data_IF_140982651895
#
_entry.id   IF_140982651895
#
_cell.length_a   1.000
_cell.length_b   1.000
_cell.length_c   1.000
_cell.angle_alpha   90.00
_cell.angle_beta   90.00
_cell.angle_gamma   90.00
#
_symmetry.space_group_name_H-M   'P 1'
#
loop_
_entity.id
_entity.type
_entity.pdbx_description
1 polymer ?
#
# COMPACT_ATOMS: atom_id res chain seq x y z
N UNK A 1 -43.71 -37.71 -81.30
CA UNK A 1 -44.15 -36.58 -81.16
C UNK A 1 -45.21 -36.81 -80.25
N UNK A 2 -44.94 -36.21 -79.12
CA UNK A 2 -46.45 -36.13 -77.72
C UNK A 2 -45.44 -35.37 -76.69
N UNK A 3 -45.54 -33.74 -76.57
CA UNK A 3 -45.03 -32.79 -75.87
C UNK A 3 -45.92 -33.36 -74.04
N UNK A 4 -45.40 -33.40 -73.31
CA UNK A 4 -46.12 -33.47 -72.01
C UNK A 4 -46.38 -32.12 -71.11
N UNK A 5 -47.21 -32.25 -70.27
CA UNK A 5 -47.49 -30.59 -70.09
C UNK A 5 -46.11 -29.66 -68.62
N UNK A 6 -45.79 -28.89 -68.78
CA UNK A 6 -45.14 -28.18 -68.16
C UNK A 6 -46.04 -27.69 -66.84
N UNK A 7 -45.37 -27.65 -66.33
CA UNK A 7 -45.82 -27.44 -64.62
C UNK A 7 -44.90 -26.16 -63.88
N UNK A 8 -45.99 -25.11 -63.59
CA UNK A 8 -45.13 -24.13 -63.43
C UNK A 8 -44.73 -24.24 -61.75
N UNK A 9 -43.48 -24.70 -61.14
CA UNK A 9 -43.39 -24.04 -59.81
C UNK A 9 -42.99 -22.75 -59.14
N UNK A 10 -44.17 -22.51 -58.59
CA UNK A 10 -44.11 -21.17 -57.89
C UNK A 10 -43.05 -20.79 -56.77
N UNK A 11 -41.93 -20.30 -56.61
CA UNK A 11 -40.76 -20.48 -55.84
C UNK A 11 -41.21 -19.66 -54.52
N UNK A 12 -41.62 -19.93 -53.59
CA UNK A 12 -41.91 -19.01 -52.04
C UNK A 12 -40.79 -19.20 -51.02
N UNK A 13 -40.13 -18.10 -51.07
CA UNK A 13 -39.04 -17.58 -51.08
C UNK A 13 -39.63 -16.91 -49.09
N UNK A 14 -39.33 -18.01 -48.50
CA UNK A 14 -39.55 -17.51 -46.60
C UNK A 14 -38.69 -16.99 -46.15
N UNK A 15 -38.70 -15.56 -46.20
CA UNK A 15 -37.47 -14.35 -45.27
C UNK A 15 -37.45 -14.96 -43.91
N UNK A 16 -36.62 -16.08 -43.66
CA UNK A 16 -35.89 -15.61 -42.37
C UNK A 16 -35.41 -14.87 -41.62
N UNK A 17 -35.98 -14.02 -40.75
CA UNK A 17 -35.19 -12.90 -40.11
C UNK A 17 -33.97 -13.36 -39.46
N UNK A 18 -32.58 -13.12 -39.47
CA UNK A 18 -31.40 -12.81 -39.27
C UNK A 18 -31.23 -12.41 -37.60
N UNK A 19 -31.48 -13.16 -36.93
CA UNK A 19 -30.97 -13.23 -35.66
C UNK A 19 -30.15 -12.54 -35.46
N UNK A 20 -29.30 -10.75 -35.80
CA UNK A 20 -28.28 -10.59 -35.10
C UNK A 20 -28.02 -11.12 -33.81
N UNK A 21 -26.77 -11.98 -33.63
CA UNK A 21 -26.27 -12.54 -32.23
C UNK A 21 -25.48 -11.03 -31.80
N UNK A 22 -25.83 -10.58 -31.06
CA UNK A 22 -25.35 -9.47 -30.53
C UNK A 22 -24.62 -9.82 -29.48
N UNK A 23 -23.16 -9.76 -29.68
CA UNK A 23 -21.93 -10.18 -29.15
C UNK A 23 -21.71 -9.83 -27.88
N UNK A 24 -21.82 -10.68 -26.95
CA UNK A 24 -21.83 -10.27 -25.61
C UNK A 24 -20.34 -9.64 -25.20
N UNK A 25 -19.95 -8.59 -24.57
CA UNK A 25 -18.48 -7.95 -25.05
C UNK A 25 -18.44 -9.32 -23.74
N UNK A 26 -16.82 -9.49 -23.94
CA UNK A 26 -15.94 -10.48 -23.28
C UNK A 26 -16.48 -9.96 -21.56
N UNK A 27 -16.49 -10.42 -20.82
CA UNK A 27 -16.88 -10.26 -19.73
C UNK A 27 -15.18 -10.34 -19.13
N UNK A 28 -14.83 -9.05 -18.59
CA UNK A 28 -13.50 -8.23 -18.25
C UNK A 28 -13.60 -9.30 -16.65
N UNK A 29 -12.50 -10.26 -16.94
CA UNK A 29 -12.22 -11.35 -15.99
C UNK A 29 -11.84 -10.41 -14.82
N UNK A 30 -12.42 -10.04 -13.27
CA UNK A 30 -12.04 -9.23 -12.02
C UNK A 30 -10.33 -9.10 -12.16
N UNK A 31 -9.65 -8.19 -11.94
CA UNK A 31 -8.18 -8.15 -12.00
C UNK A 31 -7.90 -8.62 -10.59
N UNK A 32 -7.02 -9.93 -10.39
CA UNK A 32 -6.61 -10.08 -9.61
C UNK A 32 -6.09 -9.66 -8.33
N UNK A 33 -6.38 -10.04 -7.05
CA UNK A 33 -6.25 -8.99 -6.18
C UNK A 33 -4.29 -8.56 -6.23
N UNK A 34 -4.57 -7.21 -5.02
CA UNK A 34 -2.91 -6.92 -5.19
C UNK A 34 -2.28 -7.91 -4.33
N UNK A 35 -1.00 -8.23 -4.40
CA UNK A 35 -0.43 -8.72 -3.50
C UNK A 35 0.27 -8.26 -2.45
N UNK A 36 -0.04 -7.55 -1.29
CA UNK A 36 0.79 -6.44 -0.46
C UNK A 36 1.23 -7.15 0.53
N UNK A 37 2.81 -6.54 0.79
CA UNK A 37 3.93 -6.99 2.07
C UNK A 37 3.38 -5.18 2.19
N UNK A 38 3.29 -5.48 3.82
CA UNK A 38 2.78 -4.06 4.16
C UNK A 38 4.13 -3.61 5.00
N UNK A 39 4.66 -2.71 5.32
CA UNK A 39 6.10 -2.35 5.73
C UNK A 39 6.03 -0.83 6.60
N UNK A 40 4.91 -0.38 8.41
CA UNK A 40 4.90 0.60 8.77
C UNK A 40 5.43 0.58 10.05
N UNK A 41 5.63 1.92 10.57
CA UNK A 41 6.16 2.07 11.97
C UNK A 41 5.71 2.09 12.43
N UNK A 42 4.11 1.93 12.57
CA UNK A 42 2.77 2.51 13.26
C UNK A 42 3.14 2.56 14.81
N UNK A 43 4.09 3.98 14.61
CA UNK A 43 4.57 4.65 15.88
C UNK A 43 4.00 6.53 15.80
N UNK A 44 4.58 7.17 15.24
CA UNK A 44 4.85 8.59 15.25
C UNK A 44 3.62 9.16 15.15
N UNK A 45 2.98 9.33 14.22
CA UNK A 45 1.49 9.33 13.88
C UNK A 45 0.53 8.25 13.57
N UNK A 46 -0.59 8.85 13.30
CA UNK A 46 -1.78 8.27 13.30
C UNK A 46 -2.19 7.19 12.04
N UNK A 47 -1.11 8.05 10.84
CA UNK A 47 -1.50 7.56 9.93
C UNK A 47 -1.51 6.36 9.25
N UNK A 48 -0.74 5.36 10.12
CA UNK A 48 -0.36 4.30 9.80
C UNK A 48 -1.61 3.20 10.32
N UNK A 49 -2.20 3.68 11.48
CA UNK A 49 -3.78 3.06 11.96
C UNK A 49 -4.45 2.91 10.56
N UNK A 50 -4.84 3.83 10.08
CA UNK A 50 -5.98 4.34 8.58
C UNK A 50 -5.57 4.09 7.40
N UNK A 51 -3.76 3.70 7.46
CA UNK A 51 -3.56 2.69 6.24
C UNK A 51 -3.79 1.65 6.54
N UNK A 52 -3.47 0.83 7.82
CA UNK A 52 -3.82 -0.54 7.51
C UNK A 52 -5.05 -1.07 7.65
N UNK A 53 -6.15 0.10 7.86
CA UNK A 53 -7.28 0.03 8.09
C UNK A 53 -8.31 0.06 6.77
N UNK A 54 -7.61 0.59 5.64
CA UNK A 54 -8.08 0.80 4.24
C UNK A 54 -6.93 -0.51 4.09
N UNK A 55 -6.27 -0.74 4.04
CA UNK A 55 -5.82 -2.31 3.42
C UNK A 55 -7.07 -3.43 3.91
N UNK A 56 -7.23 -3.94 4.96
CA UNK A 56 -8.55 -4.68 5.45
C UNK A 56 -9.48 -4.27 4.76
N UNK A 57 -9.97 -3.09 4.91
CA UNK A 57 -10.93 -2.83 3.49
C UNK A 57 -10.86 -3.42 2.22
N UNK A 58 -9.76 -2.95 1.49
CA UNK A 58 -9.12 -3.48 0.05
C UNK A 58 -9.47 -4.98 0.33
N UNK A 59 -8.71 -5.79 1.42
CA UNK A 59 -8.85 -6.74 1.49
C UNK A 59 -10.38 -7.66 1.24
N UNK A 60 -11.28 -6.88 2.05
CA UNK A 60 -12.55 -7.79 2.31
C UNK A 60 -13.32 -7.34 0.84
N UNK A 61 -12.74 -6.46 0.01
CA UNK A 61 -13.27 -6.01 -1.25
C UNK A 61 -12.84 -6.98 -2.35
N UNK A 62 -11.96 -7.60 -1.46
CA UNK A 62 -11.06 -8.43 -2.54
C UNK A 62 -10.36 -7.84 -3.81
N UNK A 63 -9.47 -6.56 -3.71
CA UNK A 63 -8.95 -5.76 -4.02
C UNK A 63 -7.26 -5.86 -3.67
N UNK A 64 -7.55 -6.52 -2.29
CA UNK A 64 -6.13 -6.94 -1.84
C UNK A 64 -6.00 -8.19 -1.50
N UNK A 65 -4.44 -8.39 -1.45
CA UNK A 65 -4.41 -9.89 -0.12
C UNK A 65 -3.18 -9.53 0.30
N UNK A 66 -3.41 -9.44 1.83
CA UNK A 66 -2.06 -9.01 2.43
C UNK A 66 -1.43 -10.19 3.06
N UNK A 67 -0.68 -10.61 2.46
CA UNK A 67 0.73 -11.36 3.13
C UNK A 67 1.46 -11.08 4.05
N UNK A 68 1.70 -9.86 4.41
CA UNK A 68 2.21 -9.94 5.32
C UNK A 68 2.36 -7.90 6.51
N UNK A 69 1.92 -8.22 7.52
CA UNK A 69 2.37 -6.73 7.87
C UNK A 69 2.96 -6.40 9.16
N UNK A 70 4.49 -6.30 8.15
CA UNK A 70 5.78 -5.79 9.13
C UNK A 70 5.65 -4.32 9.70
N UNK A 71 6.62 -4.52 11.08
CA UNK A 71 6.89 -3.05 11.42
C UNK A 71 8.44 -2.61 11.12
N UNK A 72 8.52 -1.26 11.12
CA UNK A 72 9.91 -1.01 10.67
C UNK A 72 10.85 -0.33 11.97
N UNK A 73 9.60 -0.23 13.68
CA UNK A 73 10.13 0.52 14.06
C UNK A 73 10.48 -0.35 15.55
N UNK A 74 11.36 -0.20 15.99
CA UNK A 74 11.78 -0.44 17.37
C UNK A 74 10.50 -0.06 18.60
N UNK A 75 9.88 0.01 18.50
CA UNK A 75 9.07 0.38 19.56
C UNK A 75 8.20 -0.99 19.76
N UNK A 76 8.13 -0.85 21.07
CA UNK A 76 8.08 -2.84 21.98
C UNK A 76 6.51 -2.16 21.55
N UNK A 77 6.02 -1.98 21.48
CA UNK A 77 4.48 -1.74 21.40
C UNK A 77 4.24 -1.67 19.81
N UNK A 78 4.44 -1.10 18.52
CA UNK A 78 3.96 -1.17 17.61
C UNK A 78 3.52 -2.43 16.73
N UNK A 79 5.00 -3.75 16.89
CA UNK A 79 4.30 -4.99 16.77
C UNK A 79 2.58 -5.88 16.93
N UNK A 80 2.88 -5.69 18.80
CA UNK A 80 1.38 -5.46 19.55
C UNK A 80 -0.03 -5.43 18.62
N UNK A 81 0.74 -3.72 18.53
CA UNK A 81 -0.51 -3.05 17.88
C UNK A 81 -0.68 -3.32 16.92
N UNK A 82 0.07 -3.90 15.70
CA UNK A 82 -0.38 -4.09 14.33
C UNK A 82 -1.41 -5.34 14.74
N UNK A 83 -0.63 -6.02 15.24
CA UNK A 83 -1.43 -7.30 15.65
C UNK A 83 -2.59 -7.28 16.32
N UNK A 84 -2.96 -6.74 16.96
CA UNK A 84 -4.41 -6.81 17.50
C UNK A 84 -5.12 -5.97 16.51
N UNK A 85 -4.84 -4.83 15.42
CA UNK A 85 -5.98 -4.05 14.31
C UNK A 85 -6.10 -5.23 13.71
N UNK A 86 -4.53 -6.22 13.09
CA UNK A 86 -5.00 -7.14 12.24
C UNK A 86 -6.43 -8.26 12.76
N UNK A 87 -5.64 -9.13 14.54
CA UNK A 87 -6.90 -9.86 14.65
C UNK A 87 -8.41 -9.24 14.84
N UNK A 88 -8.36 -7.67 15.31
CA UNK A 88 -9.87 -7.64 15.07
C UNK A 88 -10.59 -7.49 13.48
N UNK A 89 -9.87 -6.91 12.59
CA UNK A 89 -10.35 -7.12 11.58
C UNK A 89 -10.52 -9.17 10.67
N UNK A 90 -10.10 -9.72 11.67
CA UNK A 90 -10.26 -11.06 11.52
C UNK A 90 -9.18 -11.78 10.82
N UNK A 91 -7.98 -11.18 10.68
CA UNK A 91 -7.06 -12.00 10.14
C UNK A 91 -6.04 -12.00 11.12
N UNK A 92 -5.79 -12.79 12.09
CA UNK A 92 -4.91 -12.98 13.57
C UNK A 92 -3.52 -13.39 12.60
N UNK A 93 -3.68 -14.42 11.94
CA UNK A 93 -2.59 -15.35 11.37
C UNK A 93 -1.77 -14.24 10.30
N UNK A 94 -1.67 -13.36 10.30
CA UNK A 94 -0.95 -12.44 9.38
C UNK A 94 0.37 -12.76 9.62
N UNK A 95 1.09 -12.70 9.14
CA UNK A 95 2.72 -12.92 9.45
C UNK A 95 2.76 -11.06 9.70
N UNK A 96 3.34 -10.87 11.43
CA UNK A 96 3.99 -9.91 11.65
C UNK A 96 5.87 -10.21 11.75
N UNK A 97 6.53 -9.19 11.93
CA UNK A 97 7.80 -9.14 12.00
C UNK A 97 8.07 -7.78 12.67
N UNK A 98 9.40 -7.83 13.16
CA UNK A 98 10.09 -6.21 13.89
C UNK A 98 11.64 -6.28 13.82
N UNK A 99 12.23 -5.07 13.11
CA UNK A 99 13.62 -5.03 12.96
C UNK A 99 13.88 -5.37 14.32
N UNK A 100 15.33 -6.55 13.93
CA UNK A 100 16.61 -6.81 15.31
C UNK A 100 17.15 -5.86 14.86
N UNK A 101 17.90 -4.77 13.52
CA UNK A 101 18.97 -4.27 13.38
C UNK A 101 18.91 -3.07 14.22
N UNK A 102 20.49 -2.64 14.97
CA UNK A 102 20.34 -2.01 15.84
C UNK A 102 20.23 -0.26 15.64
N UNK A 103 20.32 0.09 14.04
CA UNK A 103 20.12 1.11 13.82
C UNK A 103 18.22 1.45 13.72
N UNK A 104 17.64 0.44 13.94
CA UNK A 104 16.39 0.76 13.29
C UNK A 104 15.95 1.62 14.31
N UNK A 105 15.26 2.48 13.88
CA UNK A 105 14.45 3.78 14.87
C UNK A 105 13.16 3.53 15.95
N UNK A 106 13.28 3.72 17.10
CA UNK A 106 12.73 3.86 18.52
C UNK A 106 12.26 4.74 18.63
N UNK A 107 10.78 5.28 18.29
CA UNK A 107 10.32 6.56 18.40
C UNK A 107 9.43 6.06 19.47
N UNK A 108 8.44 6.99 19.89
CA UNK A 108 7.23 6.74 20.92
C UNK A 108 5.95 6.87 19.91
N UNK A 109 4.97 6.28 20.32
CA UNK A 109 3.50 6.11 19.78
C UNK A 109 2.81 6.32 21.01
N UNK A 110 1.64 7.12 20.40
CA UNK A 110 0.38 8.11 21.24
C UNK A 110 -0.16 6.65 21.89
N UNK A 111 -0.34 5.99 21.09
CA UNK A 111 -1.87 4.95 20.94
C UNK A 111 -1.23 3.14 20.73
N UNK A 112 -0.14 2.92 19.87
CA UNK A 112 0.44 1.50 19.96
C UNK A 112 0.23 0.87 21.84
N UNK A 113 0.77 1.37 22.44
CA UNK A 113 0.72 0.95 23.97
C UNK A 113 -0.70 -0.23 24.12
N UNK A 114 -1.54 1.51 24.66
CA UNK A 114 -2.52 1.46 24.78
C UNK A 114 -3.99 0.68 23.79
N UNK A 115 -3.79 -0.01 22.17
CA UNK A 115 -4.56 -0.43 22.05
C UNK A 115 -3.36 -1.89 21.96
N UNK A 116 -2.35 -2.39 22.26
CA UNK A 116 -2.15 -3.53 22.60
C UNK A 116 -2.97 -3.96 23.58
N UNK A 117 -2.62 -3.43 24.91
CA UNK A 117 -3.15 -3.85 25.84
C UNK A 117 -4.98 -4.15 26.01
N UNK A 118 -5.52 -2.87 25.58
CA UNK A 118 -7.11 -2.96 25.24
C UNK A 118 -7.65 -3.90 24.17
N UNK A 119 -7.17 -4.71 23.24
CA UNK A 119 -7.75 -5.33 22.35
C UNK A 119 -6.81 -6.52 22.27
N UNK A 120 -7.97 -8.15 21.77
CA UNK A 120 -7.28 -9.24 21.75
C UNK A 120 -6.27 -9.25 20.50
N UNK A 121 -5.10 -10.29 20.81
CA UNK A 121 -4.17 -10.24 19.81
C UNK A 121 -3.62 -11.70 20.49
N UNK A 122 -2.09 -11.83 20.14
CA UNK A 122 -1.86 -13.00 20.53
C UNK A 122 -0.08 -12.78 21.06
N UNK A 123 0.45 -11.84 20.03
CA UNK A 123 1.83 -11.37 19.96
C UNK A 123 1.98 -10.99 21.54
N UNK A 124 2.52 -11.36 22.39
CA UNK A 124 1.97 -9.98 23.86
C UNK A 124 3.40 -9.26 23.56
N UNK A 125 4.48 -9.63 23.16
CA UNK A 125 5.09 -8.18 23.47
C UNK A 125 6.05 -8.39 21.78
N UNK A 126 6.55 -6.62 21.45
CA UNK A 126 7.21 -6.49 20.05
C UNK A 126 8.81 -7.97 20.67
N UNK A 127 9.59 -7.91 21.38
CA UNK A 127 10.47 -8.88 21.94
C UNK A 127 10.32 -10.42 20.90
N UNK A 128 9.40 -11.06 21.06
CA UNK A 128 8.36 -12.12 20.54
C UNK A 128 8.34 -12.33 19.00
N UNK A 129 8.23 -10.81 18.66
CA UNK A 129 7.79 -10.49 17.35
C UNK A 129 8.94 -11.36 16.51
N UNK A 130 8.99 -12.09 15.83
CA UNK A 130 10.33 -12.64 14.45
C UNK A 130 11.11 -11.56 14.39
N UNK A 131 12.16 -11.73 13.40
CA UNK A 131 12.91 -10.47 12.99
C UNK A 131 11.88 -10.18 11.49
N UNK A 132 11.71 -9.12 11.25
CA UNK A 132 11.09 -8.67 9.60
C UNK A 132 12.13 -8.94 8.62
N UNK A 133 12.94 -8.93 9.06
CA UNK A 133 14.18 -9.57 7.22
C UNK A 133 13.50 -11.10 7.23
N UNK A 134 13.75 -11.77 8.36
CA UNK A 134 12.84 -13.67 8.44
C UNK A 134 11.47 -13.46 7.89
N UNK A 135 10.17 -12.16 8.06
CA UNK A 135 9.11 -12.71 7.36
C UNK A 135 8.89 -12.38 5.97
N UNK A 136 9.84 -11.20 5.94
CA UNK A 136 10.10 -11.06 4.33
C UNK A 136 10.86 -12.11 3.52
N UNK A 137 11.82 -12.40 3.89
CA UNK A 137 12.35 -14.09 3.06
C UNK A 137 11.11 -15.23 2.73
N UNK A 138 10.45 -15.33 4.47
CA UNK A 138 9.87 -16.41 4.50
C UNK A 138 8.65 -16.08 3.48
N UNK A 139 7.70 -14.91 3.47
CA UNK A 139 6.55 -14.82 2.24
C UNK A 139 7.02 -14.63 0.94
N UNK A 140 8.25 -14.22 0.76
CA UNK A 140 8.37 -13.36 -0.15
C UNK A 140 8.53 -14.78 -1.27
N UNK A 141 9.81 -15.57 -0.75
CA UNK A 141 10.19 -17.35 -0.91
C UNK A 141 8.84 -18.25 -1.59
N UNK A 142 7.62 -18.22 -1.41
CA UNK A 142 6.74 -18.36 -1.73
C UNK A 142 5.85 -18.25 -2.46
N UNK A 143 5.82 -16.57 -2.96
CA UNK A 143 5.32 -16.25 -3.91
C UNK A 143 5.73 -16.65 -5.40
N UNK A 144 4.92 -16.07 -6.52
CA UNK A 144 4.86 -16.33 -7.46
C UNK A 144 5.89 -15.01 -8.35
N UNK A 145 6.54 -15.74 -9.13
CA UNK A 145 7.74 -14.33 -9.71
C UNK A 145 7.05 -13.07 -10.03
N UNK A 146 7.48 -11.85 -9.58
CA UNK A 146 7.12 -10.59 -10.61
C UNK A 146 5.74 -10.45 -9.56
N UNK A 147 4.95 -10.78 -8.79
CA UNK A 147 3.52 -11.13 -8.17
C UNK A 147 3.30 -10.11 -7.15
N UNK A 148 5.03 -9.71 -6.17
CA UNK A 148 4.58 -9.22 -4.78
C UNK A 148 4.69 -7.47 -5.15
N UNK A 149 3.83 -6.34 -4.01
CA UNK A 149 3.89 -4.98 -4.26
C UNK A 149 4.36 -4.86 -2.85
N UNK A 150 5.81 -4.26 -2.53
CA UNK A 150 6.06 -4.26 -1.14
C UNK A 150 5.37 -2.71 -0.69
N UNK A 151 4.89 -2.40 -0.11
CA UNK A 151 4.93 -0.73 0.40
C UNK A 151 4.97 -0.83 2.07
N UNK A 152 5.93 0.73 1.80
CA UNK A 152 6.70 0.90 2.68
C UNK A 152 6.07 2.36 3.45
N UNK A 153 5.49 2.53 4.47
CA UNK A 153 5.16 3.73 5.18
C UNK A 153 5.83 4.27 5.94
N UNK A 154 6.74 3.56 6.72
CA UNK A 154 7.66 3.84 7.56
C UNK A 154 8.92 3.87 7.28
N UNK A 155 10.06 4.02 8.01
CA UNK A 155 11.45 3.59 8.25
C UNK A 155 12.17 2.72 7.14
N UNK A 156 12.80 2.97 6.46
CA UNK A 156 13.33 1.49 5.39
C UNK A 156 14.45 0.73 6.23
N UNK A 157 14.79 0.68 6.89
CA UNK A 157 15.89 -0.02 7.72
C UNK A 157 15.53 -1.43 7.63
N UNK A 158 13.95 -2.33 6.99
CA UNK A 158 13.95 -3.63 7.14
C UNK A 158 14.44 -3.88 5.64
N UNK A 159 14.30 -2.88 4.78
CA UNK A 159 14.77 -2.95 3.30
C UNK A 159 15.75 -2.84 2.82
N UNK A 160 16.53 -2.39 3.74
CA UNK A 160 18.02 -2.17 3.86
C UNK A 160 19.12 -3.34 4.17
N UNK A 161 17.76 -4.31 5.25
CA UNK A 161 18.91 -5.18 5.72
C UNK A 161 18.37 -6.58 4.90
N UNK A 162 17.15 -5.90 4.51
CA UNK A 162 16.62 -7.51 3.50
C UNK A 162 17.77 -7.69 2.19
N UNK A 163 18.16 -6.32 1.44
CA UNK A 163 19.35 -6.18 0.38
C UNK A 163 20.32 -6.44 1.05
N UNK A 164 21.14 -6.31 2.19
CA UNK A 164 21.87 -6.45 2.43
C UNK A 164 22.42 -8.04 2.86
N UNK A 165 21.53 -9.01 2.78
CA UNK A 165 21.37 -10.25 2.76
C UNK A 165 22.20 -11.57 2.02
N UNK A 166 23.40 -11.75 2.16
CA UNK A 166 24.11 -12.36 1.38
C UNK A 166 23.62 -13.68 0.50
N UNK A 167 23.78 -14.48 -0.65
CA UNK A 167 22.95 -15.61 -0.45
C UNK A 167 23.99 -16.58 0.15
N UNK A 168 23.26 -17.72 0.57
CA UNK A 168 23.34 -18.87 1.85
C UNK A 168 22.61 -19.65 1.44
N UNK A 169 23.83 -20.78 0.62
CA UNK A 169 23.31 -22.08 -0.22
C UNK A 169 22.35 -22.07 -1.29
N UNK A 170 21.37 -22.83 -1.41
CA UNK A 170 20.32 -22.90 -2.21
C UNK A 170 19.35 -21.60 -1.93
N UNK A 171 19.41 -20.36 -0.69
CA UNK A 171 18.57 -19.62 -0.87
C UNK A 171 19.24 -18.23 -1.40
N UNK A 172 18.22 -17.59 -2.36
CA UNK A 172 18.93 -16.45 -2.88
C UNK A 172 19.22 -15.11 -1.92
N UNK A 173 20.27 -14.72 -2.44
CA UNK A 173 20.43 -12.76 -2.35
C UNK A 173 19.03 -12.03 -1.93
N UNK A 174 19.57 -11.16 -0.72
CA UNK A 174 18.17 -10.32 -0.62
C UNK A 174 17.77 -9.41 -1.90
N UNK A 175 18.49 -9.29 -2.66
CA UNK A 175 18.66 -8.74 -3.94
C UNK A 175 18.00 -9.35 -5.13
N UNK A 176 18.73 -10.86 -5.27
CA UNK A 176 18.12 -11.51 -6.09
C UNK A 176 16.57 -11.93 -5.92
N UNK A 177 16.28 -12.25 -4.44
CA UNK A 177 14.65 -12.31 -4.00
C UNK A 177 13.71 -11.10 -4.69
N UNK A 178 14.22 -10.24 -4.53
CA UNK A 178 13.83 -8.97 -4.30
C UNK A 178 13.70 -9.11 -6.12
N UNK A 179 14.77 -9.60 -7.27
CA UNK A 179 14.29 -9.20 -8.11
C UNK A 179 13.31 -10.44 -9.00
N UNK A 180 13.30 -11.62 -8.12
CA UNK A 180 12.82 -12.20 -8.73
C UNK A 180 11.34 -12.53 -8.40
N UNK A 181 10.66 -12.05 -7.24
CA UNK A 181 9.41 -12.50 -7.03
C UNK A 181 8.77 -10.49 -6.73
N UNK A 182 9.22 -9.09 -6.76
CA UNK A 182 8.99 -8.35 -6.09
C UNK A 182 8.30 -7.75 -7.28
N UNK A 183 7.16 -7.51 -7.81
CA UNK A 183 6.58 -6.19 -8.94
C UNK A 183 6.91 -4.96 -9.34
N UNK A 184 6.82 -4.46 -7.84
CA UNK A 184 7.11 -3.16 -7.30
C UNK A 184 7.09 -2.63 -6.25
N UNK A 185 7.80 -1.45 -5.18
CA UNK A 185 8.26 -1.28 -4.09
C UNK A 185 7.41 0.25 -4.46
N UNK A 186 6.44 0.42 -3.40
CA UNK A 186 5.84 1.69 -3.56
C UNK A 186 6.05 2.12 -1.80
N UNK A 187 7.20 3.74 -2.28
CA UNK A 187 7.19 3.87 -1.30
C UNK A 187 7.00 5.31 -0.44
N UNK A 188 6.34 5.10 0.72
CA UNK A 188 5.75 6.58 1.31
C UNK A 188 6.95 7.33 1.93
N UNK A 189 7.49 8.76 1.13
CA UNK A 189 8.49 9.36 1.45
C UNK A 189 9.22 9.92 0.37
N UNK A 190 9.53 11.02 0.94
CA UNK A 190 10.45 12.33 0.09
C UNK A 190 9.47 13.31 -0.19
N UNK A 191 10.07 14.54 -0.87
CA UNK A 191 8.94 15.87 -1.22
C UNK A 191 9.81 15.79 -2.55
N UNK A 192 8.42 15.38 -3.60
CA UNK A 192 8.84 15.78 -5.01
C UNK A 192 8.33 17.30 -5.77
N UNK A 193 9.15 18.16 -5.23
CA UNK A 193 8.36 19.86 -5.35
C UNK A 193 9.36 20.04 -6.62
N UNK A 194 8.73 20.61 -7.56
CA UNK A 194 9.32 21.73 -8.64
C UNK A 194 9.75 20.94 -9.89
N UNK A 195 10.11 21.34 -10.91
CA UNK A 195 10.75 20.75 -12.56
C UNK A 195 12.21 21.21 -12.62
N UNK A 196 13.24 20.45 -12.72
CA UNK A 196 12.76 19.28 -11.81
C UNK A 196 12.51 18.84 -10.40
N UNK A 197 11.91 17.91 -10.29
CA UNK A 197 11.28 17.73 -8.53
C UNK A 197 12.87 17.66 -7.94
N UNK A 198 12.66 18.59 -6.36
CA UNK A 198 14.08 18.20 -5.59
C UNK A 198 13.32 18.19 -4.13
N UNK A 199 14.01 17.98 -3.24
CA UNK A 199 13.51 17.61 -2.05
C UNK A 199 13.34 19.22 -1.55
N UNK A 200 12.20 19.30 -0.28
CA UNK A 200 12.03 20.41 0.86
C UNK A 200 12.40 19.87 1.53
N UNK A 201 13.22 20.12 2.01
CA UNK A 201 14.07 19.06 3.48
C UNK A 201 12.83 20.20 4.80
N UNK A 202 12.08 21.73 4.38
CA UNK A 202 11.73 22.44 5.28
C UNK A 202 10.21 21.57 5.63
N UNK A 203 9.82 20.52 4.50
CA UNK A 203 8.30 20.04 4.54
C UNK A 203 8.29 18.65 5.57
N UNK A 204 9.61 18.22 5.56
CA UNK A 204 10.26 17.22 6.67
C UNK A 204 10.16 15.68 5.68
N UNK A 205 11.16 14.49 5.56
CA UNK A 205 11.27 13.36 4.98
C UNK A 205 11.89 12.49 6.36
N UNK A 206 10.58 12.35 7.49
CA UNK A 206 10.96 11.36 8.32
C UNK A 206 10.87 9.82 7.53
N UNK A 207 10.79 9.05 7.33
CA UNK A 207 11.04 8.17 6.87
C UNK A 207 12.21 8.13 5.56
N UNK A 208 13.23 8.59 5.59
CA UNK A 208 14.39 8.86 4.97
C UNK A 208 15.78 9.29 5.84
N UNK A 209 15.07 10.07 6.81
CA UNK A 209 15.76 10.78 7.72
C UNK A 209 15.95 10.03 9.05
N UNK A 210 15.35 9.75 9.38
CA UNK A 210 15.55 9.00 10.59
C UNK A 210 16.34 7.47 11.16
N UNK A 211 16.27 7.17 9.47
CA UNK A 211 17.88 6.31 9.64
C UNK A 211 17.95 6.83 7.70
N UNK A 212 19.00 7.44 7.63
CA UNK A 212 19.42 8.43 6.60
C UNK A 212 20.15 6.59 5.81
N UNK A 213 20.96 6.32 6.53
CA UNK A 213 21.96 5.22 5.80
C UNK A 213 21.12 4.22 5.17
N UNK A 214 19.85 3.55 6.19
CA UNK A 214 19.32 2.63 5.24
C UNK A 214 18.68 3.21 4.16
N UNK A 215 18.57 4.81 4.40
CA UNK A 215 17.42 4.66 3.16
C UNK A 215 18.06 5.03 1.81
N UNK A 216 19.24 6.05 2.03
CA UNK A 216 20.19 5.58 1.35
C UNK A 216 20.79 4.77 0.52
N UNK A 217 20.98 3.44 1.55
CA UNK A 217 21.29 2.25 0.98
C UNK A 217 20.44 1.54 0.43
N UNK A 218 18.93 1.42 0.63
CA UNK A 218 17.71 1.03 0.44
C UNK A 218 17.31 1.33 -1.39
N UNK A 219 16.95 2.75 -1.50
CA UNK A 219 16.49 3.48 -2.63
C UNK A 219 18.00 3.54 -3.60
N UNK A 220 19.34 3.44 -3.70
CA UNK A 220 20.09 3.41 -4.37
C UNK A 220 20.56 1.89 -4.63
N UNK A 221 20.09 0.64 -4.14
CA UNK A 221 20.11 -0.83 -4.27
C UNK A 221 19.05 -1.26 -4.77
N UNK A 222 18.00 -0.80 -4.91
CA UNK A 222 17.17 -0.88 -5.48
C UNK A 222 16.53 -1.39 -6.98
N UNK A 223 16.58 -2.57 -7.06
CA UNK A 223 16.63 -3.53 -8.18
C UNK A 223 16.22 -3.42 -9.10
N UNK A 224 14.50 -3.62 -8.65
CA UNK A 224 13.51 -3.25 -9.46
C UNK A 224 12.29 -1.94 -9.07
N UNK A 225 10.98 -1.87 -10.44
CA UNK A 225 10.42 -1.03 -10.03
C UNK A 225 10.24 -0.35 -8.32
N UNK A 226 10.38 1.10 -8.80
CA UNK A 226 10.26 1.98 -7.26
C UNK A 226 8.99 3.13 -7.31
N UNK A 227 8.01 3.01 -7.46
CA UNK A 227 7.31 4.14 -7.00
C UNK A 227 7.49 5.12 -5.83
N UNK A 228 7.53 6.51 -5.33
CA UNK A 228 7.48 7.21 -4.67
C UNK A 228 6.33 7.67 -4.35
N UNK A 229 5.64 7.91 -3.26
CA UNK A 229 4.53 8.07 -2.78
C UNK A 229 4.83 9.43 -2.07
N UNK A 230 5.43 11.21 -2.85
CA UNK A 230 5.94 11.76 -1.95
C UNK A 230 5.02 12.68 -0.74
N UNK A 231 5.23 13.16 -0.05
CA UNK A 231 4.49 13.65 1.28
C UNK A 231 3.49 14.99 0.86
N UNK A 232 4.00 15.69 -0.51
CA UNK A 232 3.08 16.41 -1.38
C UNK A 232 1.61 15.70 -1.87
N UNK A 233 1.51 14.52 -1.79
CA UNK A 233 0.69 13.71 -2.43
C UNK A 233 -0.73 13.50 -1.14
N UNK A 234 -0.34 13.45 0.06
CA UNK A 234 -1.36 12.75 1.09
C UNK A 234 -1.09 13.79 2.28
N UNK A 235 0.09 14.40 2.74
CA UNK A 235 0.56 15.72 3.81
C UNK A 235 0.65 16.77 3.45
N UNK A 236 1.73 17.71 3.74
CA UNK A 236 1.75 18.91 3.18
C UNK A 236 3.10 19.03 1.96
N UNK A 237 2.55 20.06 1.07
CA UNK A 237 1.65 20.95 1.24
C UNK A 237 -0.20 20.64 0.76
N UNK A 238 0.20 19.08 0.49
CA UNK A 238 -1.25 18.51 -0.25
C UNK A 238 -2.60 19.12 -0.09
N UNK A 239 -2.03 19.07 1.34
CA UNK A 239 -4.24 20.12 2.58
C UNK A 239 -5.15 18.61 2.18
N UNK A 240 -4.49 17.58 1.75
CA UNK A 240 -5.48 16.30 2.08
C UNK A 240 -6.04 15.79 3.32
N UNK A 241 -6.90 15.64 3.87
CA UNK A 241 -6.95 14.97 5.16
C UNK A 241 -8.59 14.03 4.95
N UNK A 242 -8.24 13.27 6.86
CA UNK A 242 -9.65 12.69 7.00
C UNK A 242 -9.25 11.85 8.61
N UNK A 243 -10.27 11.86 8.66
CA UNK A 243 -10.01 11.04 10.18
C UNK A 243 -11.26 11.55 11.29
N UNK A 244 -11.91 12.88 11.73
CA UNK A 244 -13.05 12.92 12.37
C UNK A 244 -14.05 11.95 12.10
N UNK A 245 -14.22 11.66 10.91
CA UNK A 245 -15.33 10.82 11.06
C UNK A 245 -15.96 9.10 11.67
N UNK A 246 -14.14 9.01 12.10
CA UNK A 246 -14.07 7.81 12.74
C UNK A 246 -15.12 8.34 14.27
N UNK A 247 -14.97 9.28 14.77
CA UNK A 247 -15.99 9.75 15.53
C UNK A 247 -17.58 8.44 15.53
N UNK A 248 -18.02 8.52 14.77
CA UNK A 248 -19.31 8.07 14.33
C UNK A 248 -19.12 6.25 14.70
N UNK A 249 -17.79 5.85 14.45
CA UNK A 249 -17.57 4.08 14.22
C UNK A 249 -17.60 3.66 15.87
N UNK A 250 -17.86 2.14 16.50
CA UNK A 250 -18.30 1.96 17.74
C UNK A 250 -17.14 2.55 18.82
N UNK A 251 -17.19 2.40 19.43
CA UNK A 251 -16.35 2.78 20.61
C UNK A 251 -14.65 1.86 21.18
N UNK A 252 -15.21 0.54 20.66
CA UNK A 252 -14.48 -0.76 20.67
C UNK A 252 -13.97 -0.78 19.26
N UNK A 253 -13.92 0.19 18.06
CA UNK A 253 -13.14 0.10 17.05
C UNK A 253 -11.46 0.71 17.20
N UNK A 254 -10.68 -0.21 17.09
CA UNK A 254 -9.32 0.17 17.18
C UNK A 254 -8.45 1.15 16.57
N UNK A 255 -9.10 1.41 15.59
CA UNK A 255 -8.83 2.75 14.10
C UNK A 255 -9.15 4.05 15.14
N UNK A 256 -10.72 3.95 15.53
CA UNK A 256 -11.24 4.78 16.38
C UNK A 256 -10.61 5.40 17.58
N UNK A 257 -9.97 4.24 17.98
CA UNK A 257 -9.53 4.56 19.40
C UNK A 257 -7.89 4.66 18.86
N UNK A 258 -7.46 4.46 18.16
CA UNK A 258 -5.88 5.24 17.71
C UNK A 258 -5.95 6.34 17.52
N UNK A 259 -7.03 6.93 16.80
CA UNK A 259 -6.85 8.38 16.08
C UNK A 259 -7.28 9.02 17.61
N UNK A 260 -8.42 8.51 18.93
CA UNK A 260 -8.50 9.33 20.02
C UNK A 260 -7.58 9.45 21.30
N UNK A 261 -6.38 8.28 20.84
CA UNK A 261 -5.59 8.24 21.73
C UNK A 261 -4.14 9.65 20.99
N UNK A 262 -4.45 9.34 19.50
CA UNK A 262 -2.99 10.06 19.30
C UNK A 262 -3.19 11.82 19.62
N UNK A 263 -4.83 12.00 19.53
CA UNK A 263 -5.44 13.23 19.66
C UNK A 263 -5.72 14.08 20.94
N UNK A 264 -5.54 13.01 21.57
CA UNK A 264 -5.94 13.16 23.27
C UNK A 264 -7.57 12.91 23.11
N UNK A 265 -8.44 12.64 22.54
CA UNK A 265 -9.95 13.08 22.90
C UNK A 265 -10.66 12.24 22.19
N UNK A 266 -11.19 13.31 20.87
CA UNK A 266 -12.11 12.76 19.79
C UNK A 266 -11.35 12.62 19.22
N UNK A 267 -11.57 11.84 17.44
CA UNK A 267 -11.12 11.73 16.56
C UNK A 267 -11.27 13.23 15.23
N UNK A 268 -9.64 13.29 14.55
CA UNK A 268 -9.91 14.67 14.27
C UNK A 268 -9.54 14.16 12.70
N UNK A 269 -9.63 15.25 12.15
CA UNK A 269 -8.69 14.90 10.56
C UNK A 269 -7.33 15.21 10.78
N UNK A 270 -6.38 13.99 10.15
CA UNK A 270 -5.17 14.07 9.95
C UNK A 270 -4.61 14.25 8.14
N UNK A 271 -3.51 14.59 8.07
CA UNK A 271 -3.07 14.08 7.09
C UNK A 271 -3.19 12.80 6.64
N UNK A 272 -3.59 12.45 5.06
CA UNK A 272 -3.05 10.90 4.82
C UNK A 272 -2.65 10.11 3.69
N UNK A 273 -1.00 10.71 4.05
CA UNK A 273 0.11 10.14 3.39
C UNK A 273 0.05 8.64 3.33
N UNK A 274 0.23 8.12 4.36
CA UNK A 274 0.25 6.54 4.49
C UNK A 274 -1.02 5.74 3.60
N UNK A 275 -2.02 6.31 3.65
CA UNK A 275 -3.36 6.27 2.89
C UNK A 275 -3.28 6.25 1.54
N UNK A 276 -2.86 7.76 1.57
CA UNK A 276 -2.33 7.70 -0.64
C UNK A 276 -1.67 6.38 -0.81
N UNK A 277 -0.50 6.24 -0.02
CA UNK A 277 0.25 5.16 -0.68
C UNK A 277 -0.28 3.36 -0.79
N UNK A 278 -1.12 3.51 0.01
CA UNK A 278 -2.21 2.07 0.06
C UNK A 278 -3.07 2.37 -1.00
N UNK A 279 -3.77 3.38 -1.22
CA UNK A 279 -4.70 3.18 -2.36
C UNK A 279 -4.17 3.51 -3.71
N UNK A 280 -2.76 3.66 -3.62
CA UNK A 280 -2.13 3.55 -4.80
C UNK A 280 -1.40 2.20 -4.96
N UNK A 281 -1.02 1.94 -3.94
CA UNK A 281 -0.59 0.04 -4.39
C UNK A 281 -0.87 -0.20 -4.42
N UNK A 282 -2.70 -0.53 -4.18
CA UNK A 282 -3.84 -1.40 -4.50
C UNK A 282 -4.56 -1.40 -5.86
N UNK A 283 -4.71 0.21 -6.13
CA UNK A 283 -5.43 0.26 -6.83
C UNK A 283 -4.82 1.21 -8.61
N UNK A 284 -3.54 1.34 -7.73
CA UNK A 284 -2.59 1.78 -9.40
C UNK A 284 -3.38 3.57 -9.41
N UNK A 285 -2.54 4.35 -10.67
CA UNK A 285 -3.08 5.08 -10.83
C UNK A 285 -4.90 5.66 -10.79
N UNK A 286 -5.64 5.38 -11.30
CA UNK A 286 -7.00 5.56 -11.84
C UNK A 286 -7.23 6.97 -12.03
N UNK A 287 -8.29 7.36 -11.07
CA UNK A 287 -8.64 8.94 -11.44
C UNK A 287 -8.22 9.70 -9.93
N UNK A 288 -6.90 9.07 -9.39
CA UNK A 288 -6.38 9.63 -8.97
C UNK A 288 -5.16 10.43 -8.76
N UNK A 289 -4.53 9.88 -9.48
CA UNK A 289 -2.78 9.80 -9.79
C UNK A 289 -2.26 10.19 -11.15
N UNK A 290 -1.87 11.44 -11.69
CA UNK A 290 -1.02 11.31 -12.56
C UNK A 290 0.55 10.96 -11.60
N UNK A 291 1.28 10.28 -13.06
CA UNK A 291 2.98 9.75 -13.03
C UNK A 291 4.02 10.69 -13.22
N UNK A 292 5.30 11.01 -12.61
CA UNK A 292 6.16 11.13 -13.41
C UNK A 292 7.00 9.39 -13.46
N UNK A 293 7.28 9.00 -14.69
CA UNK A 293 7.80 7.58 -14.70
C UNK A 293 9.52 7.90 -15.38
N UNK A 294 10.21 6.74 -15.03
CA UNK A 294 11.21 6.30 -15.87
C UNK A 294 12.58 7.30 -15.13
N UNK A 295 12.53 7.50 -14.28
CA UNK A 295 13.65 8.61 -14.01
C UNK A 295 14.45 8.17 -12.68
N UNK A 296 15.18 8.80 -12.21
CA UNK A 296 15.74 7.96 -10.60
C UNK A 296 16.10 9.23 -10.15
N UNK A 297 16.32 9.13 -8.82
CA UNK A 297 15.99 10.14 -7.59
C UNK A 297 17.71 10.14 -7.16
N UNK A 298 18.43 11.21 -7.42
CA UNK A 298 19.93 11.56 -7.07
C UNK A 298 20.03 11.88 -5.97
N UNK A 299 19.76 10.93 -4.85
CA UNK A 299 19.46 10.87 -3.44
C UNK A 299 21.41 11.19 -2.56
N UNK A 300 21.01 11.91 -1.81
CA UNK A 300 22.53 12.58 -0.90
C UNK A 300 22.34 11.68 -0.20
N UNK A 301 23.95 11.81 0.51
CA UNK A 301 23.95 10.85 1.99
C UNK A 301 23.02 12.14 3.34
N UNK A 302 22.65 13.29 2.91
CA UNK A 302 21.56 14.46 4.14
C UNK A 302 20.62 14.03 3.68
N UNK A 303 20.18 12.98 2.94
CA UNK A 303 18.36 12.89 2.38
C UNK A 303 18.11 13.57 1.57
N UNK A 304 18.20 14.80 0.61
CA UNK A 304 18.25 15.75 -0.07
C UNK A 304 18.59 14.56 -1.30
N UNK A 305 17.56 15.65 -2.21
CA UNK A 305 17.67 14.62 -3.84
C UNK A 305 17.30 15.84 -4.66
N UNK A 306 17.66 15.40 -6.22
CA UNK A 306 17.12 15.94 -7.44
C UNK A 306 16.77 15.26 -8.02
N UNK A 307 15.59 14.94 -8.96
CA UNK A 307 15.18 14.13 -9.90
C UNK A 307 15.64 14.21 -11.37
N UNK A 308 16.34 13.18 -12.17
CA UNK A 308 17.14 12.85 -12.86
C UNK A 308 15.78 12.25 -13.92
N UNK A 309 15.06 12.42 -15.03
CA UNK A 309 14.02 11.96 -15.92
C UNK A 309 14.76 11.30 -16.36
N UNK A 310 14.36 10.47 -17.59
CA UNK A 310 14.53 9.28 -18.43
C UNK A 310 15.88 7.99 -17.78
N UNK A 311 15.54 7.07 -18.68
CA UNK A 311 16.12 6.20 -18.35
C UNK A 311 16.42 5.10 -16.68
N UNK A 312 15.59 5.40 -15.42
CA UNK A 312 15.27 4.86 -14.40
C UNK A 312 14.33 4.14 -14.77
N UNK A 313 14.19 3.14 -13.52
CA UNK A 313 13.20 2.69 -12.80
C UNK A 313 12.01 2.80 -11.70
N UNK A 314 12.75 4.60 -11.26
CA UNK A 314 12.08 4.95 -10.55
C UNK A 314 10.92 5.86 -11.29
N UNK A 315 10.01 6.11 -10.44
CA UNK A 315 8.62 6.96 -10.66
C UNK A 315 7.89 7.68 -9.27
N UNK A 316 7.43 8.64 -9.60
CA UNK A 316 6.86 9.36 -8.13
C UNK A 316 5.28 9.77 -8.94
N UNK A 317 4.66 9.88 -7.67
CA UNK A 317 3.24 10.30 -8.37
C UNK A 317 3.15 11.93 -8.10
N UNK A 318 1.88 12.19 -9.09
CA UNK A 318 1.50 13.61 -8.77
C UNK A 318 -0.12 13.82 -8.65
N UNK A 319 -0.40 14.90 -8.24
CA UNK A 319 -1.35 15.25 -8.21
C UNK A 319 -2.18 15.34 -9.82
N UNK A 320 -3.32 14.40 -9.27
CA UNK A 320 -4.07 14.69 -10.90
C UNK A 320 -5.19 15.70 -11.09
N UNK A 321 -5.33 16.33 -12.21
CA UNK A 321 -5.80 17.66 -12.07
C UNK A 321 -6.89 17.14 -13.33
N UNK A 322 -8.10 16.87 -13.20
CA UNK A 322 -9.45 16.67 -14.19
C UNK A 322 -9.88 17.87 -14.26
N UNK A 323 -9.42 18.71 -15.86
CA UNK A 323 -9.99 20.01 -16.18
C UNK A 323 -8.98 20.81 -15.14
N UNK A 324 -7.78 20.76 -15.08
CA UNK A 324 -7.27 21.84 -14.32
C UNK A 324 -7.17 21.88 -12.60
N UNK A 325 -8.56 21.28 -12.33
CA UNK A 325 -8.94 21.10 -11.21
C UNK A 325 -8.50 20.15 -9.80
N UNK A 326 -7.94 20.02 -9.01
CA UNK A 326 -8.09 18.88 -8.27
C UNK A 326 -8.72 18.24 -7.75
N UNK A 327 -8.65 16.75 -7.62
CA UNK A 327 -9.73 16.27 -7.39
C UNK A 327 -9.86 15.31 -6.01
N UNK A 328 -8.88 16.24 -5.11
CA UNK A 328 -8.96 16.03 -3.53
C UNK A 328 -10.38 15.59 -2.73
N UNK A 329 -11.44 16.20 -2.85
CA UNK A 329 -12.64 15.65 -2.23
C UNK A 329 -12.84 14.38 -3.11
N UNK A 330 -12.78 13.52 -3.84
CA UNK A 330 -12.97 12.42 -4.21
C UNK A 330 -11.99 11.74 -3.53
N UNK A 331 -10.75 11.87 -3.68
CA UNK A 331 -9.48 11.21 -2.75
C UNK A 331 -10.12 10.87 -1.17
N UNK A 332 -10.32 11.93 -0.52
CA UNK A 332 -10.84 12.45 0.99
C UNK A 332 -11.68 11.22 1.14
N UNK A 333 -12.43 11.65 0.40
CA UNK A 333 -13.99 10.49 0.57
C UNK A 333 -13.65 8.63 0.34
N UNK A 334 -12.62 8.70 -0.87
CA UNK A 334 -12.49 7.32 -1.28
C UNK A 334 -11.52 6.90 0.52
N UNK A 335 -10.83 7.59 0.77
CA UNK A 335 -9.86 7.16 2.19
C UNK A 335 -11.06 7.12 3.10
N UNK A 336 -12.14 8.44 3.42
CA UNK A 336 -13.18 8.40 4.74
C UNK A 336 -13.61 7.07 4.45
N UNK A 337 -14.18 6.41 3.82
CA UNK A 337 -15.21 5.47 3.08
C UNK A 337 -14.59 4.19 3.20
N UNK A 338 -12.80 3.92 2.91
CA UNK A 338 -12.18 2.44 3.23
C UNK A 338 -11.65 2.72 4.14
N UNK A 339 -11.56 3.62 5.61
CA UNK A 339 -11.35 3.91 6.95
C UNK A 339 -12.50 3.54 8.12
N UNK A 340 -13.60 3.94 7.14
CA UNK A 340 -14.80 3.51 8.02
C UNK A 340 -15.17 2.51 8.00
N UNK A 341 -14.40 1.31 7.52
CA UNK A 341 -14.88 -0.17 7.02
C UNK A 341 -15.18 -0.88 8.25
N UNK A 342 -16.23 -1.67 8.39
CA UNK A 342 -16.52 -2.38 9.81
C UNK A 342 -15.62 -3.61 9.45
N UNK A 343 -15.32 -4.25 11.05
CA UNK A 343 -15.04 -5.95 10.86
C UNK A 343 -15.86 -6.65 10.35
N UNK A 344 -15.66 -7.70 9.50
CA UNK A 344 -16.33 -9.02 9.18
C UNK A 344 -16.28 -10.13 10.21
N UNK A 345 -17.48 -10.17 10.44
CA UNK A 345 -17.93 -11.13 11.82
C UNK A 345 -17.75 -10.84 13.52
N UNK A 346 -18.44 -11.71 14.00
CA UNK A 346 -18.35 -11.16 15.37
C UNK A 346 -17.37 -10.65 16.06
N UNK A 347 -16.91 -10.59 17.61
CA UNK A 347 -15.66 -10.48 18.20
C UNK A 347 -15.26 -11.44 18.78
N UNK A 348 -13.89 -11.63 18.29
CA UNK A 348 -13.58 -13.29 18.70
C UNK A 348 -13.59 -13.28 20.05
N UNK A 349 -14.07 -14.52 20.67
CA UNK A 349 -14.42 -14.19 22.40
C UNK A 349 -12.56 -14.49 23.48
#
# INVERSE_FOLDING_TARGET
>A
MTRGPVRMLILIVCCVPAISTAGAAPATRPAAPAKILFDTDMDSDCDDVGALAMLHALADLGEAEILATVVSAKNPWSAPCVDAINTWYGRPDLPIGRPKQPNAVNSSSKYARQIAEEYQHDLKSGADAPDAVRVYVDVLSKQPERSVVILTVGDLTNIAALLSLPADGDRPSGIDLVKSKVKVWVCMGGNFIGRPAKDDMKLGNNNFSLDAASSLYAITHWPVELTFVGREIGSVPSGLKAGAKLAALPKDHPVRRGYELYFGGAPKDRHIADQTAVLYAVRGLRDYWDIEANGTMDLQPDMTFTWQPGGGKQSYLLKRKPDGKPNDRAIEQAVEQLMMHPRRGPVPQ
#
